data_IF_745037785768
#
_entry.id   IF_745037785768
#
_cell.length_a   1.000
_cell.length_b   1.000
_cell.length_c   1.000
_cell.angle_alpha   90.00
_cell.angle_beta   90.00
_cell.angle_gamma   90.00
#
_symmetry.space_group_name_H-M   'P 1'
#
loop_
_entity.id
_entity.type
_entity.pdbx_description
1 polymer ?
#
# COMPACT_ATOMS: atom_id res chain seq x y z
N UNK A 1 9.56 -10.25 0.23
CA UNK A 1 10.25 -10.31 1.06
C UNK A 1 12.00 -9.32 -0.21
N UNK A 2 10.97 -8.40 -0.56
CA UNK A 2 11.41 -7.43 -1.41
C UNK A 2 12.06 -6.09 -0.57
N UNK A 3 10.56 -5.54 0.18
CA UNK A 3 11.02 -4.53 1.03
C UNK A 3 11.92 -4.92 2.41
N UNK A 4 11.86 -6.09 2.94
CA UNK A 4 12.42 -6.46 4.01
C UNK A 4 14.35 -6.50 3.64
N UNK A 5 14.66 -7.20 2.83
CA UNK A 5 15.69 -7.11 2.12
C UNK A 5 16.67 -5.49 2.00
N UNK A 6 15.31 -4.63 1.38
CA UNK A 6 16.03 -3.31 1.17
C UNK A 6 15.70 -3.31 2.59
N UNK A 7 15.27 -3.00 3.47
CA UNK A 7 15.39 -2.39 4.95
C UNK A 7 16.66 -2.83 5.53
N UNK A 8 17.18 -4.30 5.11
CA UNK A 8 18.18 -5.14 5.66
C UNK A 8 19.67 -4.31 5.25
N UNK A 9 19.67 -3.90 4.07
CA UNK A 9 20.82 -3.46 3.45
C UNK A 9 20.74 -1.80 3.70
N UNK A 10 19.97 -0.71 3.59
CA UNK A 10 19.91 0.13 4.84
C UNK A 10 20.48 0.49 6.09
N UNK A 11 19.93 -0.49 6.74
CA UNK A 11 20.65 -0.74 7.83
C UNK A 11 22.00 -1.40 7.92
N UNK A 12 22.40 -2.40 7.08
CA UNK A 12 23.81 -2.69 7.28
C UNK A 12 24.58 -1.18 6.62
N UNK A 13 24.14 -0.76 5.72
CA UNK A 13 24.42 0.94 5.27
C UNK A 13 24.83 1.82 6.76
N UNK A 14 24.51 1.42 7.41
CA UNK A 14 24.25 2.40 8.23
C UNK A 14 23.09 4.08 8.45
N UNK A 15 22.55 3.91 7.45
CA UNK A 15 21.47 4.93 7.26
C UNK A 15 20.35 5.23 7.99
N UNK A 16 20.82 6.07 9.20
CA UNK A 16 19.67 6.44 10.09
C UNK A 16 18.83 7.61 9.62
N UNK A 17 18.64 8.10 8.70
CA UNK A 17 17.70 9.31 8.86
C UNK A 17 16.48 8.80 9.03
N UNK A 18 15.41 9.72 8.90
CA UNK A 18 13.98 9.20 9.36
C UNK A 18 13.32 8.46 7.47
N UNK A 19 12.78 7.51 8.02
CA UNK A 19 12.12 6.86 7.15
C UNK A 19 11.00 5.94 7.10
N UNK A 20 10.52 5.42 6.14
CA UNK A 20 9.32 4.40 6.51
C UNK A 20 9.62 2.92 6.24
N UNK A 21 8.93 2.30 7.11
CA UNK A 21 9.28 0.34 7.05
C UNK A 21 8.07 -0.02 6.52
N UNK A 22 8.33 -0.92 6.00
CA UNK A 22 6.91 -1.76 5.38
C UNK A 22 5.61 -2.43 6.66
N UNK A 23 6.17 -2.67 7.68
CA UNK A 23 5.11 -2.94 9.20
C UNK A 23 4.81 -1.26 9.30
N UNK A 24 5.45 -0.20 8.81
CA UNK A 24 4.70 1.56 9.18
C UNK A 24 3.35 1.16 7.96
N UNK A 25 4.08 0.88 6.86
CA UNK A 25 3.07 0.78 5.90
C UNK A 25 1.66 0.11 5.86
N UNK A 26 1.98 -1.03 6.22
CA UNK A 26 0.92 -2.54 7.02
C UNK A 26 -0.15 -1.23 8.07
N UNK A 27 0.77 -1.26 9.57
CA UNK A 27 0.22 -0.67 10.27
C UNK A 27 -0.86 0.77 9.74
N UNK A 28 -0.67 1.58 8.62
CA UNK A 28 -1.00 2.85 8.11
C UNK A 28 -2.81 1.70 7.89
N UNK A 29 -3.30 0.57 7.37
CA UNK A 29 -4.54 -0.01 6.98
C UNK A 29 -5.68 -0.60 8.08
N UNK A 30 -6.32 0.06 8.09
CA UNK A 30 -7.43 -0.18 9.36
C UNK A 30 -8.46 -1.16 8.55
N UNK A 31 -9.30 -0.99 7.24
CA UNK A 31 -9.79 -2.15 6.74
C UNK A 31 -9.90 -2.30 5.54
N UNK A 32 -10.00 -3.28 4.91
CA UNK A 32 -9.68 -4.01 3.56
C UNK A 32 -11.43 -4.47 3.20
N UNK A 33 -11.73 -3.91 1.73
CA UNK A 33 -12.98 -4.49 1.19
C UNK A 33 -12.68 -4.70 -0.17
N UNK A 34 -13.78 -5.45 -0.70
CA UNK A 34 -12.77 -5.46 -2.26
C UNK A 34 -14.81 -6.27 -3.16
N UNK A 35 -14.19 -5.51 -4.50
CA UNK A 35 -16.01 -5.82 -5.47
C UNK A 35 -15.04 -6.25 -6.72
N UNK A 36 -15.98 -7.27 -7.06
CA UNK A 36 -15.58 -7.78 -8.16
C UNK A 36 -17.12 -7.57 -9.19
N UNK A 37 -16.43 -6.74 -10.35
CA UNK A 37 -17.59 -6.30 -11.41
C UNK A 37 -18.16 -7.25 -12.70
N UNK A 38 -19.66 -7.25 -11.92
CA UNK A 38 -20.05 -8.60 -12.62
C UNK A 38 -19.93 -8.62 -14.41
N UNK A 39 -19.45 -9.52 -15.02
CA UNK A 39 -19.30 -10.18 -16.15
C UNK A 39 -17.18 -9.41 -16.48
N UNK A 40 -17.18 -9.38 -15.45
CA UNK A 40 -15.43 -8.90 -15.81
C UNK A 40 -14.58 -9.87 -14.71
N UNK A 41 -13.33 -9.61 -15.32
CA UNK A 41 -12.68 -9.72 -14.69
C UNK A 41 -11.69 -8.70 -13.62
N UNK A 42 -12.18 -7.95 -13.47
CA UNK A 42 -11.79 -6.75 -12.79
C UNK A 42 -11.98 -6.48 -10.66
N UNK A 43 -10.65 -6.71 -10.24
CA UNK A 43 -11.04 -6.72 -8.42
C UNK A 43 -10.72 -5.16 -8.32
N UNK A 44 -11.14 -4.38 -7.43
CA UNK A 44 -11.31 -3.67 -6.62
C UNK A 44 -10.93 -3.62 -5.20
N UNK A 45 -10.03 -3.71 -4.67
CA UNK A 45 -9.33 -3.22 -3.39
C UNK A 45 -9.72 -1.66 -3.23
N UNK A 46 -10.03 -1.65 -1.75
CA UNK A 46 -10.75 -0.26 -1.29
C UNK A 46 -10.19 -0.62 0.39
N UNK A 47 -8.78 0.09 0.44
CA UNK A 47 -7.90 0.17 1.70
C UNK A 47 -8.66 1.23 2.45
N UNK A 48 -8.75 1.12 4.35
CA UNK A 48 -9.43 2.12 4.82
C UNK A 48 -8.32 2.34 5.84
N UNK A 49 -7.92 3.52 5.97
CA UNK A 49 -6.67 4.27 6.61
C UNK A 49 -6.81 4.38 7.84
N UNK A 50 -6.04 4.46 8.52
CA UNK A 50 -6.30 4.66 10.14
C UNK A 50 -7.18 5.93 10.31
N UNK A 51 -6.68 6.91 9.62
CA UNK A 51 -6.86 8.25 9.27
C UNK A 51 -8.77 8.71 8.93
N UNK A 52 -9.00 7.76 8.00
CA UNK A 52 -10.40 7.40 7.53
C UNK A 52 -10.16 7.40 6.17
N UNK A 53 -8.73 7.86 5.38
CA UNK A 53 -9.03 8.19 3.96
C UNK A 53 -8.38 7.01 3.72
N UNK A 54 -9.32 6.79 2.38
CA UNK A 54 -9.43 5.35 1.32
C UNK A 54 -9.02 5.19 0.38
N UNK A 55 -7.73 4.19 0.20
CA UNK A 55 -6.86 3.70 -0.68
C UNK A 55 -7.45 2.80 -2.26
N UNK A 56 -7.44 3.42 -3.21
CA UNK A 56 -8.17 1.98 -4.19
C UNK A 56 -6.71 1.36 -4.99
N UNK A 57 -6.89 0.15 -5.07
CA UNK A 57 -5.95 -0.79 -6.01
C UNK A 57 -6.98 -2.02 -6.47
N UNK A 58 -6.06 -1.78 -8.14
CA UNK A 58 -6.82 -3.12 -9.05
C UNK A 58 -6.45 -4.09 -9.45
N UNK A 59 -6.69 -5.06 -10.04
CA UNK A 59 -6.60 -6.04 -10.37
C UNK A 59 -6.90 -6.73 -11.83
N UNK A 60 -6.66 -6.81 -12.78
CA UNK A 60 -7.70 -6.56 -14.39
C UNK A 60 -7.08 -7.49 -15.23
N UNK A 61 -7.48 -9.16 -15.16
CA UNK A 61 -6.85 -10.20 -16.37
C UNK A 61 -7.08 -10.10 -17.23
N UNK A 62 -6.35 -9.65 -18.62
CA UNK A 62 -6.51 -9.71 -19.84
C UNK A 62 -7.80 -10.66 -20.39
N UNK A 63 -7.97 -11.98 -20.05
CA UNK A 63 -8.45 -13.00 -20.19
C UNK A 63 -8.97 -13.59 -19.34
N UNK A 64 -10.67 -13.56 -19.00
CA UNK A 64 -11.94 -14.47 -18.03
C UNK A 64 -11.08 -15.58 -17.98
N UNK A 65 -10.17 -15.96 -18.46
CA UNK A 65 -10.21 -17.94 -18.72
C UNK A 65 -9.09 -18.18 -17.44
N UNK A 66 -8.14 -16.91 -17.34
CA UNK A 66 -7.30 -16.77 -16.97
C UNK A 66 -7.86 -16.13 -14.84
N UNK A 67 -9.30 -15.94 -15.04
CA UNK A 67 -9.52 -15.30 -13.60
C UNK A 67 -9.54 -16.32 -12.62
N UNK A 68 -8.60 -14.98 -11.30
CA UNK A 68 -8.70 -16.00 -10.26
C UNK A 68 -9.36 -15.05 -9.47
N UNK A 69 -10.14 -14.95 -8.50
CA UNK A 69 -10.44 -14.41 -7.54
C UNK A 69 -9.38 -13.96 -6.48
N UNK A 70 -8.78 -15.10 -6.06
CA UNK A 70 -8.22 -15.16 -4.75
C UNK A 70 -6.59 -14.40 -5.23
N UNK A 71 -6.10 -14.47 -6.49
CA UNK A 71 -5.14 -13.82 -6.94
C UNK A 71 -5.17 -12.43 -7.41
N UNK A 72 -6.49 -12.24 -8.02
CA UNK A 72 -6.77 -10.95 -7.93
C UNK A 72 -7.32 -9.85 -7.23
N UNK A 73 -7.74 -10.77 -6.14
CA UNK A 73 -7.53 -9.58 -4.27
C UNK A 73 -6.30 -9.82 -3.96
N UNK A 74 -5.15 -10.58 -4.16
CA UNK A 74 -3.62 -10.38 -4.03
C UNK A 74 -3.47 -9.30 -4.52
N UNK A 75 -3.38 -8.98 -5.38
CA UNK A 75 -2.79 -8.18 -6.71
C UNK A 75 -3.66 -6.60 -6.28
N UNK A 76 -4.86 -6.35 -6.10
CA UNK A 76 -5.44 -5.33 -6.17
C UNK A 76 -4.99 -4.87 -4.65
N UNK A 77 -4.97 -5.92 -3.76
CA UNK A 77 -4.62 -5.52 -2.37
C UNK A 77 -3.14 -5.11 -2.77
N UNK A 78 -2.18 -5.07 -2.88
CA UNK A 78 -0.90 -4.68 -3.10
C UNK A 78 -0.60 -3.32 -3.91
N UNK A 79 -1.50 -3.83 -5.01
CA UNK A 79 -1.87 -2.42 -5.63
C UNK A 79 -2.21 -1.12 -4.86
N UNK A 80 -2.99 -1.21 -3.90
CA UNK A 80 -3.56 -0.01 -2.94
C UNK A 80 -2.29 -0.04 -2.29
N UNK A 81 -1.92 -0.93 -1.48
CA UNK A 81 -0.93 -0.87 -0.37
C UNK A 81 -0.08 -0.20 -0.51
N UNK A 82 1.09 -0.21 -2.44
CA UNK A 82 1.80 0.51 -3.00
C UNK A 82 1.37 1.98 -2.76
N UNK A 83 0.14 2.57 -3.06
CA UNK A 83 -0.01 3.85 -3.41
C UNK A 83 0.23 4.46 -2.15
N UNK A 84 -0.20 3.28 -0.10
CA UNK A 84 0.38 4.24 0.86
C UNK A 84 1.40 4.36 0.87
N UNK A 85 2.51 3.62 0.45
CA UNK A 85 4.23 4.39 -0.05
C UNK A 85 4.18 5.69 -0.19
N UNK A 86 3.62 6.39 -0.99
CA UNK A 86 3.78 7.60 -1.61
C UNK A 86 2.61 8.85 -0.84
N UNK A 87 1.84 8.14 0.02
CA UNK A 87 1.00 8.88 0.88
C UNK A 87 1.91 9.42 2.30
N UNK A 88 2.01 8.24 2.89
CA UNK A 88 3.12 8.39 3.62
C UNK A 88 4.40 8.89 4.15
N UNK A 89 5.03 8.78 2.45
CA UNK A 89 6.39 9.47 2.19
C UNK A 89 6.19 11.20 2.18
N UNK A 90 5.26 11.58 1.63
CA UNK A 90 4.81 12.67 1.14
C UNK A 90 4.47 13.21 3.29
N UNK A 91 3.92 12.70 3.91
CA UNK A 91 3.11 13.30 5.35
C UNK A 91 4.73 13.09 6.33
N UNK A 92 5.69 12.36 6.09
CA UNK A 92 6.83 11.97 6.56
C UNK A 92 7.92 13.66 5.95
N UNK A 93 7.62 13.82 4.84
CA UNK A 93 8.42 14.73 4.40
C UNK A 93 7.84 16.30 4.48
N UNK A 94 6.57 16.26 5.00
CA UNK A 94 6.17 17.26 5.22
C UNK A 94 6.45 17.55 6.52
N UNK A 95 6.43 16.47 7.65
CA UNK A 95 6.63 16.75 9.03
C UNK A 95 8.14 17.28 9.54
N UNK A 96 8.80 16.50 8.89
CA UNK A 96 10.22 17.26 8.64
C UNK A 96 10.25 18.55 8.15
N UNK A 97 9.50 18.95 7.10
CA UNK A 97 9.64 20.30 6.94
C UNK A 97 8.96 21.67 7.52
N UNK A 98 7.94 20.77 8.37
CA UNK A 98 7.13 21.68 9.44
C UNK A 98 7.38 21.03 10.61
N UNK A 99 8.41 21.28 11.32
CA UNK A 99 8.29 20.75 12.66
C UNK A 99 7.55 21.49 13.43
N UNK A 100 6.50 20.66 14.29
CA UNK A 100 5.69 21.49 15.00
C UNK A 100 4.07 21.08 14.56
N UNK A 101 3.67 20.64 13.73
CA UNK A 101 2.40 20.86 12.81
C UNK A 101 1.99 19.19 12.93
N UNK A 102 0.89 18.83 13.84
CA UNK A 102 0.26 17.98 13.78
C UNK A 102 -0.47 17.27 12.59
N UNK A 103 -0.42 16.15 12.18
CA UNK A 103 -1.02 15.38 11.06
C UNK A 103 -2.56 15.27 11.58
#
# INVERSE_FOLDING_TARGET
>A
MFEEAAENEIQEKGLTAPRLTPTQIDSAIAAEDYHVFPATSLTVCCLTLKNGFTVTGESACASPENFDAELGRKIARENARNKIWALEGYLLKERLYRPGVPA
#
